data_IF_084933728227
#
_entry.id   IF_084933728227
#
_cell.length_a   1.000
_cell.length_b   1.000
_cell.length_c   1.000
_cell.angle_alpha   90.00
_cell.angle_beta   90.00
_cell.angle_gamma   90.00
#
_symmetry.space_group_name_H-M   'P 1'
#
loop_
_entity.id
_entity.type
_entity.pdbx_description
1 polymer ?
2 non-polymer ?
3 non-polymer ?
4 water ?
#
# COMPACT_ATOMS: atom_id res chain seq x y z
N UNK A 1 9.32 -9.97 6.87
CA UNK A 1 9.79 -9.55 5.56
C UNK A 1 11.15 -8.88 5.64
N UNK A 2 11.57 -8.52 6.85
CA UNK A 2 12.82 -7.78 7.02
C UNK A 2 13.99 -8.47 6.36
N UNK A 3 13.93 -9.80 6.26
CA UNK A 3 14.98 -10.53 5.56
C UNK A 3 15.02 -10.19 4.07
N UNK A 4 13.93 -9.63 3.53
CA UNK A 4 13.84 -9.28 2.12
C UNK A 4 14.51 -7.95 1.82
N UNK A 5 15.00 -7.23 2.82
CA UNK A 5 15.61 -5.91 2.64
C UNK A 5 17.12 -6.04 2.76
N UNK A 6 17.83 -5.63 1.71
CA UNK A 6 19.28 -5.76 1.67
C UNK A 6 19.95 -5.12 2.88
N UNK A 7 19.37 -4.04 3.41
CA UNK A 7 19.98 -3.38 4.57
C UNK A 7 20.01 -4.29 5.79
N UNK A 8 18.97 -5.11 5.96
CA UNK A 8 18.93 -6.02 7.10
C UNK A 8 19.99 -7.11 6.94
N UNK A 9 20.09 -7.71 5.75
CA UNK A 9 21.04 -8.80 5.56
C UNK A 9 22.48 -8.30 5.64
N UNK A 10 22.77 -7.15 5.02
CA UNK A 10 24.08 -6.53 5.19
C UNK A 10 24.34 -6.24 6.66
N UNK A 11 23.34 -5.72 7.36
CA UNK A 11 23.49 -5.40 8.77
C UNK A 11 23.87 -6.64 9.57
N UNK A 12 23.24 -7.77 9.29
CA UNK A 12 23.57 -9.01 9.99
C UNK A 12 24.94 -9.53 9.58
N UNK A 13 25.36 -9.28 8.34
CA UNK A 13 26.70 -9.67 7.93
C UNK A 13 27.76 -8.90 8.70
N UNK A 14 27.58 -7.59 8.84
CA UNK A 14 28.53 -6.80 9.63
C UNK A 14 28.45 -7.17 11.10
N UNK A 15 27.24 -7.42 11.60
CA UNK A 15 27.05 -7.82 12.99
C UNK A 15 27.81 -9.10 13.31
N UNK A 16 27.69 -10.10 12.44
CA UNK A 16 28.42 -11.36 12.64
C UNK A 16 29.92 -11.17 12.45
N UNK A 17 30.32 -10.55 11.34
CA UNK A 17 31.73 -10.51 10.97
C UNK A 17 32.52 -9.59 11.90
N UNK A 18 31.96 -8.45 12.27
CA UNK A 18 32.68 -7.43 13.02
C UNK A 18 32.22 -7.37 14.48
N UNK A 19 30.95 -7.08 14.71
CA UNK A 19 30.51 -6.67 16.05
C UNK A 19 30.49 -7.81 17.06
N UNK A 20 30.23 -9.05 16.62
CA UNK A 20 30.11 -10.14 17.59
C UNK A 20 31.41 -10.33 18.36
N UNK A 21 32.55 -10.22 17.69
CA UNK A 21 33.83 -10.36 18.37
C UNK A 21 33.92 -9.48 19.61
N UNK A 22 33.39 -8.26 19.51
CA UNK A 22 33.47 -7.34 20.64
C UNK A 22 32.69 -7.88 21.85
N UNK A 23 31.50 -8.41 21.61
CA UNK A 23 30.62 -8.82 22.70
C UNK A 23 30.90 -10.23 23.22
N UNK A 24 31.12 -11.21 22.36
CA UNK A 24 31.10 -12.62 22.76
C UNK A 24 32.35 -13.36 22.31
N UNK A 25 32.62 -14.53 22.90
CA UNK A 25 33.73 -15.36 22.41
C UNK A 25 33.44 -15.95 21.04
N UNK A 26 34.51 -16.14 20.26
CA UNK A 26 34.33 -16.59 18.89
C UNK A 26 33.57 -17.90 18.81
N UNK A 27 33.85 -18.84 19.71
CA UNK A 27 33.35 -20.21 19.55
C UNK A 27 31.84 -20.32 19.71
N UNK A 28 31.18 -19.32 20.28
CA UNK A 28 29.72 -19.32 20.36
C UNK A 28 29.07 -18.47 19.27
N UNK A 29 29.87 -17.82 18.41
CA UNK A 29 29.31 -16.94 17.38
C UNK A 29 28.30 -17.68 16.52
N UNK A 30 28.75 -18.73 15.82
CA UNK A 30 27.94 -19.33 14.77
C UNK A 30 26.57 -19.73 15.31
N UNK A 31 26.54 -20.54 16.37
CA UNK A 31 25.26 -20.95 16.93
C UNK A 31 24.38 -19.74 17.20
N UNK A 32 24.93 -18.72 17.85
CA UNK A 32 24.16 -17.50 18.09
C UNK A 32 23.55 -17.03 16.77
N UNK A 33 24.38 -16.82 15.76
CA UNK A 33 23.88 -16.35 14.48
C UNK A 33 22.76 -17.25 13.97
N UNK A 34 22.94 -18.57 14.07
CA UNK A 34 21.89 -19.47 13.62
C UNK A 34 20.56 -19.01 14.22
N UNK A 35 20.52 -18.96 15.56
CA UNK A 35 19.31 -18.52 16.23
C UNK A 35 18.86 -17.16 15.69
N UNK A 36 19.77 -16.18 15.67
CA UNK A 36 19.41 -14.87 15.14
C UNK A 36 18.73 -15.02 13.79
N UNK A 37 19.44 -15.67 12.85
CA UNK A 37 18.88 -15.78 11.51
C UNK A 37 17.53 -16.47 11.55
N UNK A 38 17.43 -17.56 12.32
CA UNK A 38 16.15 -18.24 12.47
C UNK A 38 15.06 -17.24 12.82
N UNK A 39 15.27 -16.48 13.89
CA UNK A 39 14.26 -15.52 14.31
C UNK A 39 13.98 -14.50 13.22
N UNK A 40 15.03 -14.02 12.55
CA UNK A 40 14.81 -13.02 11.52
C UNK A 40 14.06 -13.62 10.34
N UNK A 41 14.23 -14.92 10.10
CA UNK A 41 13.52 -15.55 8.99
C UNK A 41 12.08 -15.86 9.34
N UNK A 42 11.78 -16.03 10.64
CA UNK A 42 10.41 -16.25 11.07
C UNK A 42 9.56 -14.99 11.02
N UNK A 43 10.17 -13.82 10.78
CA UNK A 43 9.38 -12.60 10.67
C UNK A 43 8.35 -12.74 9.56
N UNK A 44 7.10 -12.48 9.90
CA UNK A 44 6.02 -12.42 8.93
C UNK A 44 5.50 -13.74 8.42
N UNK A 45 6.03 -14.88 8.90
CA UNK A 45 5.61 -16.17 8.38
C UNK A 45 4.32 -16.59 9.05
N UNK A 46 3.41 -17.20 8.27
CA UNK A 46 2.01 -17.36 8.65
C UNK A 46 1.77 -18.74 9.24
N UNK A 47 1.03 -18.77 10.36
CA UNK A 47 0.64 -19.97 11.09
C UNK A 47 -0.81 -20.41 10.82
N UNK A 48 -1.43 -19.88 9.77
CA UNK A 48 -2.86 -19.89 9.44
C UNK A 48 -3.67 -19.05 10.43
N UNK A 49 -4.92 -19.45 10.67
CA UNK A 49 -5.90 -18.66 11.42
C UNK A 49 -5.82 -17.19 11.04
N UNK A 50 -5.63 -16.32 12.03
CA UNK A 50 -5.49 -14.91 11.71
C UNK A 50 -4.13 -14.61 11.09
N UNK A 51 -3.11 -15.39 11.45
CA UNK A 51 -1.72 -15.04 11.17
C UNK A 51 -1.50 -14.65 9.72
N UNK A 52 -2.43 -15.01 8.82
CA UNK A 52 -2.31 -14.60 7.43
C UNK A 52 -2.10 -13.10 7.27
N UNK A 53 -2.41 -12.29 8.29
CA UNK A 53 -2.22 -10.85 8.15
C UNK A 53 -0.74 -10.47 8.17
N UNK A 54 0.16 -11.37 8.57
CA UNK A 54 1.60 -11.12 8.55
C UNK A 54 2.30 -11.67 7.31
N UNK A 55 1.60 -12.41 6.46
CA UNK A 55 2.25 -13.05 5.32
C UNK A 55 2.68 -12.09 4.24
N UNK A 56 2.10 -10.89 4.21
CA UNK A 56 2.41 -9.93 3.17
C UNK A 56 2.26 -8.53 3.74
N UNK A 57 3.06 -7.59 3.22
CA UNK A 57 3.11 -6.24 3.75
C UNK A 57 3.59 -5.31 2.65
N UNK A 58 3.08 -4.08 2.65
CA UNK A 58 3.47 -3.12 1.62
C UNK A 58 4.90 -2.64 1.85
N UNK A 59 5.50 -2.09 0.79
CA UNK A 59 6.90 -1.70 0.81
C UNK A 59 7.19 -0.70 1.94
N UNK A 60 6.27 0.23 2.18
CA UNK A 60 6.50 1.25 3.19
C UNK A 60 6.57 0.63 4.60
N UNK A 61 5.64 -0.26 4.90
CA UNK A 61 5.65 -0.91 6.21
C UNK A 61 6.89 -1.79 6.37
N UNK A 62 7.27 -2.52 5.31
CA UNK A 62 8.53 -3.24 5.33
C UNK A 62 9.69 -2.30 5.63
N UNK A 63 9.63 -1.08 5.09
CA UNK A 63 10.68 -0.09 5.36
C UNK A 63 10.70 0.26 6.85
N UNK A 64 9.54 0.54 7.42
CA UNK A 64 9.47 0.84 8.86
C UNK A 64 10.06 -0.29 9.68
N UNK A 65 9.62 -1.53 9.42
CA UNK A 65 10.16 -2.68 10.13
C UNK A 65 11.68 -2.75 10.00
N UNK A 66 12.17 -2.65 8.76
CA UNK A 66 13.62 -2.64 8.53
C UNK A 66 14.30 -1.64 9.44
N UNK A 67 13.80 -0.42 9.50
CA UNK A 67 14.54 0.65 10.17
C UNK A 67 14.46 0.54 11.69
N UNK A 68 13.33 0.08 12.24
CA UNK A 68 13.29 -0.14 13.68
C UNK A 68 14.19 -1.31 14.08
N UNK A 69 14.15 -2.39 13.29
CA UNK A 69 15.05 -3.53 13.55
C UNK A 69 16.49 -3.08 13.51
N UNK A 70 16.87 -2.28 12.52
CA UNK A 70 18.24 -1.80 12.43
C UNK A 70 18.59 -0.89 13.60
N UNK A 71 17.63 -0.08 14.04
CA UNK A 71 17.87 0.77 15.21
C UNK A 71 18.21 -0.06 16.43
N UNK A 72 17.43 -1.12 16.70
CA UNK A 72 17.71 -1.94 17.87
C UNK A 72 18.99 -2.74 17.70
N UNK A 73 19.20 -3.34 16.53
CA UNK A 73 20.42 -4.11 16.30
C UNK A 73 21.66 -3.23 16.49
N UNK A 74 21.57 -1.97 16.09
CA UNK A 74 22.66 -1.05 16.36
C UNK A 74 22.77 -0.76 17.86
N UNK A 75 21.64 -0.58 18.54
CA UNK A 75 21.69 -0.36 19.98
C UNK A 75 22.48 -1.47 20.67
N UNK A 76 22.16 -2.73 20.35
CA UNK A 76 22.83 -3.86 20.96
C UNK A 76 24.29 -3.91 20.52
N UNK A 77 24.56 -3.60 19.25
CA UNK A 77 25.94 -3.50 18.79
C UNK A 77 26.73 -2.53 19.64
N UNK A 78 26.13 -1.40 20.03
CA UNK A 78 26.79 -0.36 20.79
C UNK A 78 26.69 -0.53 22.30
N UNK A 79 25.92 -1.51 22.76
CA UNK A 79 25.78 -1.74 24.19
C UNK A 79 27.09 -2.19 24.80
N UNK A 80 27.20 -2.04 26.12
CA UNK A 80 28.29 -2.62 26.88
C UNK A 80 28.02 -4.07 27.28
N UNK A 81 26.90 -4.63 26.83
CA UNK A 81 26.54 -5.99 27.20
C UNK A 81 27.52 -7.01 26.62
N UNK A 82 27.71 -8.10 27.35
CA UNK A 82 28.59 -9.17 26.92
C UNK A 82 28.07 -10.49 27.47
N UNK A 83 28.48 -11.59 26.82
CA UNK A 83 28.17 -12.92 27.31
C UNK A 83 26.69 -13.19 27.46
N UNK A 84 26.34 -13.86 28.56
CA UNK A 84 24.98 -14.31 28.79
C UNK A 84 23.98 -13.16 28.65
N UNK A 85 24.31 -11.99 29.20
CA UNK A 85 23.39 -10.86 29.12
C UNK A 85 23.26 -10.37 27.68
N UNK A 86 24.36 -10.37 26.93
CA UNK A 86 24.28 -9.96 25.53
C UNK A 86 23.38 -10.90 24.75
N UNK A 87 23.48 -12.20 25.00
CA UNK A 87 22.62 -13.15 24.31
C UNK A 87 21.16 -12.96 24.72
N UNK A 88 20.90 -12.89 26.02
CA UNK A 88 19.54 -12.70 26.51
C UNK A 88 18.90 -11.47 25.89
N UNK A 89 19.62 -10.34 25.93
CA UNK A 89 19.08 -9.10 25.39
C UNK A 89 18.95 -9.15 23.87
N UNK A 90 19.86 -9.86 23.20
CA UNK A 90 19.76 -10.01 21.75
C UNK A 90 18.49 -10.75 21.37
N UNK A 91 18.27 -11.93 21.96
CA UNK A 91 17.07 -12.70 21.65
C UNK A 91 15.81 -11.94 22.04
N UNK A 92 15.84 -11.25 23.19
CA UNK A 92 14.69 -10.44 23.59
C UNK A 92 14.43 -9.34 22.59
N UNK A 93 15.49 -8.74 22.05
CA UNK A 93 15.33 -7.68 21.06
C UNK A 93 14.74 -8.21 19.76
N UNK A 94 15.13 -9.42 19.37
CA UNK A 94 14.53 -10.02 18.19
C UNK A 94 13.05 -10.31 18.42
N UNK A 95 12.70 -10.81 19.60
CA UNK A 95 11.29 -11.05 19.92
C UNK A 95 10.52 -9.73 19.91
N UNK A 96 11.11 -8.67 20.44
CA UNK A 96 10.42 -7.38 20.51
C UNK A 96 10.26 -6.76 19.12
N UNK A 97 11.30 -6.83 18.29
CA UNK A 97 11.19 -6.36 16.92
C UNK A 97 10.17 -7.17 16.14
N UNK A 98 10.06 -8.46 16.45
CA UNK A 98 9.01 -9.27 15.84
C UNK A 98 7.63 -8.76 16.28
N UNK A 99 7.50 -8.37 17.55
CA UNK A 99 6.24 -7.75 17.98
C UNK A 99 5.97 -6.47 17.22
N UNK A 100 6.98 -5.60 17.11
CA UNK A 100 6.83 -4.35 16.36
C UNK A 100 6.35 -4.65 14.94
N UNK A 101 6.98 -5.61 14.28
CA UNK A 101 6.56 -5.97 12.93
C UNK A 101 5.10 -6.40 12.92
N UNK A 102 4.73 -7.32 13.81
CA UNK A 102 3.34 -7.77 13.86
C UNK A 102 2.38 -6.60 13.98
N UNK A 103 2.72 -5.62 14.84
CA UNK A 103 1.87 -4.45 14.97
C UNK A 103 1.82 -3.66 13.67
N UNK A 104 2.96 -3.50 13.01
CA UNK A 104 3.01 -2.74 11.75
C UNK A 104 2.19 -3.41 10.67
N UNK A 105 2.15 -4.75 10.64
CA UNK A 105 1.36 -5.46 9.65
C UNK A 105 -0.13 -5.37 9.96
N UNK A 106 -0.51 -5.68 11.21
CA UNK A 106 -1.89 -5.54 11.65
C UNK A 106 -2.42 -4.16 11.30
N UNK A 107 -1.68 -3.12 11.71
CA UNK A 107 -2.04 -1.76 11.36
C UNK A 107 -2.14 -1.59 9.85
N UNK A 108 -1.14 -2.10 9.12
CA UNK A 108 -1.15 -1.98 7.66
C UNK A 108 -2.45 -2.47 7.06
N UNK A 109 -2.96 -3.60 7.56
CA UNK A 109 -4.21 -4.15 7.03
C UNK A 109 -5.40 -3.28 7.45
N UNK A 110 -5.49 -2.94 8.73
CA UNK A 110 -6.66 -2.22 9.21
C UNK A 110 -6.89 -0.94 8.40
N UNK A 111 -5.83 -0.19 8.13
CA UNK A 111 -5.92 1.11 7.47
C UNK A 111 -5.44 1.03 6.02
N UNK A 112 -4.19 0.65 5.80
CA UNK A 112 -3.57 0.82 4.49
C UNK A 112 -4.13 -0.15 3.47
N UNK A 113 -4.42 -1.38 3.88
CA UNK A 113 -4.79 -2.42 2.91
C UNK A 113 -6.27 -2.32 2.55
N UNK A 114 -6.56 -2.55 1.26
CA UNK A 114 -7.90 -2.52 0.70
C UNK A 114 -8.70 -1.35 1.29
N UNK A 115 -8.17 -0.13 1.23
CA UNK A 115 -8.91 1.03 1.75
C UNK A 115 -10.13 1.37 0.92
N UNK A 116 -10.16 0.98 -0.35
CA UNK A 116 -11.27 1.35 -1.22
C UNK A 116 -12.56 0.71 -0.74
N UNK A 117 -13.62 1.52 -0.70
CA UNK A 117 -14.96 1.04 -0.43
C UNK A 117 -15.70 0.66 -1.71
N UNK A 118 -15.08 0.90 -2.86
CA UNK A 118 -15.67 0.62 -4.16
C UNK A 118 -14.56 0.50 -5.18
N UNK A 119 -14.89 -0.10 -6.33
CA UNK A 119 -13.92 -0.18 -7.40
C UNK A 119 -12.84 -1.23 -7.13
N UNK A 120 -11.77 -1.14 -7.90
CA UNK A 120 -10.66 -2.09 -7.86
C UNK A 120 -9.38 -1.32 -7.58
N UNK A 121 -8.66 -1.73 -6.55
CA UNK A 121 -7.39 -1.15 -6.19
C UNK A 121 -6.28 -2.16 -6.42
N UNK A 122 -5.08 -1.65 -6.71
CA UNK A 122 -3.91 -2.48 -6.92
C UNK A 122 -2.78 -1.96 -6.04
N UNK A 123 -2.34 -2.80 -5.10
CA UNK A 123 -1.33 -2.42 -4.12
C UNK A 123 -0.13 -3.35 -4.25
N UNK A 124 1.06 -2.79 -4.22
CA UNK A 124 2.27 -3.61 -4.29
C UNK A 124 2.55 -4.19 -2.91
N UNK A 125 2.54 -5.52 -2.81
CA UNK A 125 2.81 -6.21 -1.56
C UNK A 125 4.07 -7.05 -1.68
N UNK A 126 4.79 -7.15 -0.57
CA UNK A 126 5.91 -8.07 -0.42
C UNK A 126 5.41 -9.25 0.41
N UNK A 127 5.49 -10.44 -0.16
CA UNK A 127 5.21 -11.67 0.57
C UNK A 127 6.49 -12.12 1.27
N UNK A 128 6.37 -12.31 2.60
CA UNK A 128 7.52 -12.45 3.47
C UNK A 128 8.19 -13.82 3.37
N UNK A 129 7.41 -14.87 3.12
CA UNK A 129 7.98 -16.20 3.09
C UNK A 129 9.03 -16.33 1.99
N UNK A 130 8.62 -16.07 0.74
CA UNK A 130 9.52 -16.14 -0.40
C UNK A 130 10.06 -14.77 -0.82
N UNK A 131 9.70 -13.71 -0.11
CA UNK A 131 10.22 -12.36 -0.41
C UNK A 131 9.82 -11.92 -1.81
N UNK A 132 8.57 -12.18 -2.18
CA UNK A 132 8.13 -11.97 -3.57
C UNK A 132 7.23 -10.74 -3.66
N UNK A 133 7.56 -9.85 -4.59
CA UNK A 133 6.71 -8.69 -4.85
C UNK A 133 5.58 -9.08 -5.80
N UNK A 134 4.35 -8.93 -5.33
CA UNK A 134 3.17 -9.24 -6.13
C UNK A 134 2.19 -8.08 -6.06
N UNK A 135 1.34 -7.99 -7.07
CA UNK A 135 0.33 -6.94 -7.15
C UNK A 135 -0.97 -7.50 -6.57
N UNK A 136 -1.36 -6.98 -5.41
CA UNK A 136 -2.56 -7.42 -4.72
C UNK A 136 -3.75 -6.62 -5.23
N UNK A 137 -4.82 -7.32 -5.56
CA UNK A 137 -5.99 -6.72 -6.18
C UNK A 137 -7.11 -6.71 -5.14
N UNK A 138 -7.48 -5.53 -4.67
CA UNK A 138 -8.65 -5.37 -3.80
C UNK A 138 -9.83 -5.08 -4.72
N UNK A 139 -10.73 -6.04 -4.86
CA UNK A 139 -11.78 -5.97 -5.86
C UNK A 139 -13.12 -5.78 -5.17
N UNK A 140 -13.81 -4.70 -5.54
CA UNK A 140 -15.17 -4.43 -5.10
C UNK A 140 -15.97 -4.01 -6.32
N UNK A 141 -17.28 -3.93 -6.15
CA UNK A 141 -18.14 -3.55 -7.27
C UNK A 141 -17.62 -2.29 -7.94
N UNK A 142 -17.49 -2.34 -9.27
CA UNK A 142 -16.78 -1.29 -9.99
C UNK A 142 -17.52 0.04 -9.91
N UNK A 143 -18.86 0.02 -9.94
CA UNK A 143 -19.60 1.27 -9.90
C UNK A 143 -19.56 1.82 -8.48
N UNK A 144 -18.98 3.00 -8.33
CA UNK A 144 -18.82 3.62 -7.02
C UNK A 144 -20.06 4.39 -6.57
N UNK A 145 -20.81 4.97 -7.48
CA UNK A 145 -22.02 5.68 -7.11
C UNK A 145 -22.40 6.72 -8.15
N UNK A 146 -23.46 7.45 -7.83
CA UNK A 146 -24.02 8.47 -8.71
C UNK A 146 -23.98 9.82 -8.02
N UNK A 147 -23.42 10.82 -8.70
CA UNK A 147 -23.35 12.18 -8.20
C UNK A 147 -24.45 13.00 -8.87
N UNK A 148 -25.18 13.77 -8.06
CA UNK A 148 -26.14 14.75 -8.58
C UNK A 148 -25.43 16.09 -8.65
N UNK A 149 -25.19 16.57 -9.87
CA UNK A 149 -24.50 17.83 -10.11
C UNK A 149 -25.53 18.84 -10.61
N UNK A 150 -25.51 20.03 -10.02
CA UNK A 150 -26.33 21.13 -10.49
C UNK A 150 -25.43 22.34 -10.73
N UNK A 151 -25.59 22.97 -11.88
CA UNK A 151 -24.74 24.07 -12.31
C UNK A 151 -25.62 25.09 -13.02
N UNK A 152 -25.44 26.36 -12.69
CA UNK A 152 -26.20 27.39 -13.36
C UNK A 152 -25.72 27.57 -14.79
N UNK A 153 -26.58 28.14 -15.62
CA UNK A 153 -26.23 28.37 -17.01
C UNK A 153 -25.01 29.27 -17.10
N UNK A 154 -24.15 29.00 -18.08
CA UNK A 154 -22.96 29.78 -18.35
C UNK A 154 -21.96 29.73 -17.20
N UNK A 155 -22.02 28.70 -16.37
CA UNK A 155 -21.01 28.46 -15.36
C UNK A 155 -20.09 27.33 -15.82
N UNK A 156 -19.09 27.02 -15.00
CA UNK A 156 -18.22 25.89 -15.26
C UNK A 156 -18.81 24.64 -14.64
N UNK A 157 -18.87 23.57 -15.43
CA UNK A 157 -19.28 22.26 -14.95
C UNK A 157 -18.03 21.42 -14.73
N UNK A 158 -17.84 20.96 -13.50
CA UNK A 158 -16.69 20.14 -13.14
C UNK A 158 -17.20 18.78 -12.68
N UNK A 159 -16.64 17.72 -13.25
CA UNK A 159 -16.89 16.36 -12.80
C UNK A 159 -15.61 15.84 -12.15
N UNK A 160 -15.68 15.55 -10.86
CA UNK A 160 -14.51 15.10 -10.10
C UNK A 160 -14.59 13.59 -9.95
N UNK A 161 -13.66 12.88 -10.60
CA UNK A 161 -13.59 11.43 -10.51
C UNK A 161 -12.55 10.96 -9.51
N UNK A 162 -11.86 11.86 -8.82
CA UNK A 162 -10.80 11.45 -7.92
C UNK A 162 -11.37 10.79 -6.68
N UNK A 163 -10.69 9.74 -6.22
CA UNK A 163 -11.02 9.07 -4.97
C UNK A 163 -9.79 9.04 -4.08
N UNK A 164 -10.04 8.91 -2.77
CA UNK A 164 -8.95 8.88 -1.80
C UNK A 164 -7.86 7.91 -2.23
N UNK A 165 -8.21 6.63 -2.37
CA UNK A 165 -7.22 5.59 -2.60
C UNK A 165 -6.56 5.68 -3.98
N UNK A 166 -7.13 6.45 -4.91
CA UNK A 166 -6.60 6.49 -6.27
C UNK A 166 -5.10 6.80 -6.28
N UNK A 167 -4.69 7.87 -5.59
CA UNK A 167 -3.29 8.25 -5.59
C UNK A 167 -2.39 7.09 -5.19
N UNK A 168 -2.86 6.23 -4.28
CA UNK A 168 -2.06 5.11 -3.81
C UNK A 168 -2.11 3.92 -4.78
N UNK A 169 -3.21 3.77 -5.51
CA UNK A 169 -3.37 2.60 -6.37
C UNK A 169 -2.26 2.57 -7.43
N UNK A 170 -1.92 1.36 -7.85
CA UNK A 170 -0.82 1.12 -8.78
C UNK A 170 -1.37 0.70 -10.14
N UNK A 171 -0.66 1.13 -11.19
CA UNK A 171 -1.05 0.77 -12.53
C UNK A 171 -2.18 1.58 -13.11
N UNK A 172 -2.53 2.72 -12.51
CA UNK A 172 -3.59 3.54 -13.05
C UNK A 172 -3.20 4.09 -14.41
N UNK A 173 -4.05 3.85 -15.41
CA UNK A 173 -4.00 4.52 -16.68
C UNK A 173 -4.92 5.74 -16.61
N UNK A 174 -5.26 6.31 -17.76
CA UNK A 174 -5.99 7.57 -17.82
C UNK A 174 -7.46 7.40 -17.44
N UNK A 175 -7.99 8.46 -16.81
CA UNK A 175 -9.44 8.60 -16.66
C UNK A 175 -10.09 8.85 -18.01
N UNK A 176 -11.25 8.27 -18.22
CA UNK A 176 -12.03 8.46 -19.44
C UNK A 176 -13.42 8.96 -19.05
N UNK A 177 -13.79 10.12 -19.59
CA UNK A 177 -15.09 10.75 -19.33
C UNK A 177 -15.97 10.63 -20.55
N UNK A 178 -17.14 10.02 -20.38
CA UNK A 178 -18.13 9.80 -21.43
C UNK A 178 -19.41 10.56 -21.11
N UNK A 179 -20.15 10.86 -22.17
CA UNK A 179 -21.49 11.45 -22.09
C UNK A 179 -22.49 10.37 -22.46
N UNK A 180 -23.44 10.08 -21.56
CA UNK A 180 -24.42 9.03 -21.74
C UNK A 180 -25.70 9.66 -22.26
N UNK A 181 -26.06 9.35 -23.50
CA UNK A 181 -27.24 9.92 -24.15
C UNK A 181 -28.51 9.17 -23.74
N UNK A 182 -29.64 9.88 -23.87
CA UNK A 182 -30.94 9.27 -23.66
C UNK A 182 -31.17 8.08 -24.57
N UNK A 183 -30.50 8.05 -25.72
CA UNK A 183 -30.58 6.96 -26.69
C UNK A 183 -29.91 5.67 -26.20
N UNK A 184 -29.29 5.69 -25.02
CA UNK A 184 -28.52 4.56 -24.47
C UNK A 184 -27.25 4.30 -25.29
N UNK A 185 -26.57 5.37 -25.69
CA UNK A 185 -25.23 5.29 -26.25
C UNK A 185 -24.37 6.35 -25.56
N UNK A 186 -23.06 6.17 -25.67
CA UNK A 186 -22.13 7.09 -25.02
C UNK A 186 -21.01 7.45 -25.98
N UNK A 187 -20.50 8.66 -25.81
CA UNK A 187 -19.36 9.16 -26.58
C UNK A 187 -18.29 9.65 -25.60
N UNK A 188 -17.04 9.30 -25.86
CA UNK A 188 -15.95 9.73 -25.01
C UNK A 188 -15.72 11.22 -25.20
N UNK A 189 -15.89 12.00 -24.13
CA UNK A 189 -15.61 13.43 -24.19
C UNK A 189 -14.25 13.81 -23.62
N UNK A 190 -13.58 12.91 -22.89
CA UNK A 190 -12.20 13.20 -22.52
C UNK A 190 -11.47 11.92 -22.15
N UNK A 191 -10.15 11.95 -22.30
CA UNK A 191 -9.29 10.87 -21.84
C UNK A 191 -7.96 11.46 -21.41
N UNK A 192 -7.45 11.05 -20.27
CA UNK A 192 -6.17 11.56 -19.81
C UNK A 192 -6.00 11.38 -18.31
N UNK A 193 -4.79 11.68 -17.85
CA UNK A 193 -4.42 11.43 -16.47
C UNK A 193 -5.12 12.38 -15.50
N UNK A 194 -5.83 13.38 -15.97
CA UNK A 194 -6.48 14.33 -15.09
C UNK A 194 -7.68 13.66 -14.42
N UNK A 195 -7.77 13.65 -13.09
CA UNK A 195 -8.90 12.97 -12.44
C UNK A 195 -10.25 13.60 -12.70
N UNK A 196 -10.29 14.82 -13.24
CA UNK A 196 -11.52 15.57 -13.39
C UNK A 196 -11.72 15.99 -14.84
N UNK A 197 -12.97 16.36 -15.14
CA UNK A 197 -13.34 16.94 -16.43
C UNK A 197 -13.92 18.32 -16.18
N UNK A 198 -13.61 19.26 -17.09
CA UNK A 198 -14.15 20.61 -17.02
C UNK A 198 -14.80 20.96 -18.34
N UNK A 199 -16.04 21.42 -18.27
CA UNK A 199 -16.80 21.90 -19.42
C UNK A 199 -17.19 23.36 -19.13
N UNK A 200 -16.79 24.25 -20.02
CA UNK A 200 -16.92 25.69 -19.79
C UNK A 200 -18.18 26.24 -20.46
N UNK A 201 -18.80 27.21 -19.79
CA UNK A 201 -19.93 27.94 -20.33
C UNK A 201 -21.05 26.99 -20.73
N UNK A 202 -21.51 26.20 -19.75
CA UNK A 202 -22.49 25.17 -20.04
C UNK A 202 -23.81 25.80 -20.49
N UNK A 203 -24.63 24.97 -21.13
CA UNK A 203 -25.95 25.35 -21.55
C UNK A 203 -26.87 24.15 -21.47
N UNK A 204 -28.17 24.36 -21.67
CA UNK A 204 -29.11 23.23 -21.53
C UNK A 204 -28.72 22.00 -22.34
N UNK A 205 -28.07 22.18 -23.48
CA UNK A 205 -27.62 21.04 -24.26
C UNK A 205 -26.63 20.17 -23.48
N UNK A 206 -25.95 20.74 -22.48
CA UNK A 206 -25.00 19.97 -21.68
C UNK A 206 -25.67 19.18 -20.57
N UNK A 207 -26.91 19.50 -20.21
CA UNK A 207 -27.63 18.71 -19.22
C UNK A 207 -27.72 17.27 -19.69
N UNK A 208 -27.50 16.34 -18.78
CA UNK A 208 -27.61 14.94 -19.10
C UNK A 208 -26.79 14.10 -18.14
N UNK A 209 -26.67 12.82 -18.49
CA UNK A 209 -25.91 11.87 -17.70
C UNK A 209 -24.48 11.80 -18.22
N UNK A 210 -23.53 11.70 -17.29
CA UNK A 210 -22.12 11.55 -17.61
C UNK A 210 -21.59 10.34 -16.87
N UNK A 211 -20.40 9.91 -17.27
CA UNK A 211 -19.79 8.74 -16.66
C UNK A 211 -18.28 8.93 -16.66
N UNK A 212 -17.64 8.50 -15.59
CA UNK A 212 -16.19 8.46 -15.52
C UNK A 212 -15.77 7.02 -15.28
N UNK A 213 -14.78 6.56 -16.05
CA UNK A 213 -14.23 5.23 -15.89
C UNK A 213 -12.72 5.34 -15.88
N UNK A 214 -12.10 4.85 -14.81
CA UNK A 214 -10.65 4.79 -14.72
C UNK A 214 -10.21 3.42 -15.20
N UNK A 215 -9.09 3.39 -15.94
CA UNK A 215 -8.58 2.16 -16.51
C UNK A 215 -7.21 1.84 -15.93
N UNK A 216 -6.84 0.57 -15.98
CA UNK A 216 -5.56 0.12 -15.48
C UNK A 216 -4.82 -0.62 -16.60
N UNK A 217 -3.51 -0.77 -16.40
CA UNK A 217 -2.67 -1.41 -17.42
C UNK A 217 -3.08 -2.87 -17.59
N UNK A 218 -3.36 -3.55 -16.48
CA UNK A 218 -3.62 -4.98 -16.50
C UNK A 218 -4.99 -5.32 -15.92
N UNK A 219 -5.24 -4.97 -14.66
CA UNK A 219 -6.32 -5.59 -13.91
C UNK A 219 -7.68 -5.30 -14.52
N UNK A 220 -7.92 -4.07 -14.95
CA UNK A 220 -9.20 -3.72 -15.52
C UNK A 220 -9.53 -2.27 -15.22
N UNK A 221 -10.83 -1.97 -15.27
CA UNK A 221 -11.31 -0.67 -14.82
C UNK A 221 -11.18 -0.58 -13.31
N UNK A 222 -10.55 0.49 -12.84
CA UNK A 222 -10.38 0.69 -11.40
C UNK A 222 -11.64 1.30 -10.77
N UNK A 223 -12.30 2.23 -11.44
CA UNK A 223 -13.39 2.97 -10.84
C UNK A 223 -14.38 3.43 -11.90
N UNK A 224 -15.65 3.48 -11.51
CA UNK A 224 -16.70 4.09 -12.31
C UNK A 224 -17.50 5.04 -11.43
N UNK A 225 -17.78 6.23 -11.94
CA UNK A 225 -18.62 7.22 -11.26
C UNK A 225 -19.58 7.79 -12.30
N UNK A 226 -20.86 7.81 -11.96
CA UNK A 226 -21.90 8.38 -12.82
C UNK A 226 -22.31 9.74 -12.28
N UNK A 227 -22.64 10.65 -13.20
CA UNK A 227 -23.01 12.01 -12.84
C UNK A 227 -24.35 12.34 -13.47
N UNK A 228 -25.24 12.93 -12.66
CA UNK A 228 -26.52 13.46 -13.13
C UNK A 228 -26.43 14.98 -13.10
N UNK A 229 -26.38 15.59 -14.28
CA UNK A 229 -26.14 17.01 -14.41
C UNK A 229 -27.45 17.70 -14.76
N UNK A 230 -27.83 18.68 -13.94
CA UNK A 230 -28.99 19.52 -14.19
C UNK A 230 -28.52 20.95 -14.40
N UNK A 231 -28.84 21.52 -15.56
CA UNK A 231 -28.50 22.90 -15.87
C UNK A 231 -29.63 23.78 -15.36
N UNK A 232 -29.31 24.71 -14.47
CA UNK A 232 -30.28 25.64 -13.94
C UNK A 232 -30.32 26.90 -14.78
N UNK A 233 -31.23 27.82 -14.50
CA UNK A 233 -31.17 29.14 -15.15
C UNK A 233 -30.00 29.93 -14.63
N UNK A 234 -29.58 30.99 -15.34
CA UNK A 234 -28.37 31.71 -14.91
C UNK A 234 -28.43 32.24 -13.49
N UNK A 235 -29.58 32.78 -13.08
CA UNK A 235 -29.69 33.42 -11.78
C UNK A 235 -30.98 33.00 -11.08
X LIG B 1 -28.46 9.57 -29.75
X LIG B 1 -27.62 10.90 -29.80
X LIG B 1 -27.14 11.22 -31.22
X LIG B 1 -26.45 10.03 -31.84
X LIG B 1 -27.49 8.93 -31.97
X LIG B 1 -26.97 7.69 -32.63
X LIG B 1 -29.42 11.99 -28.46
X LIG B 1 -30.01 13.32 -28.09
X LIG B 1 -28.35 12.04 -29.28
X LIG B 1 -26.24 12.32 -31.15
X LIG B 1 -25.93 10.35 -33.13
X LIG B 1 -27.90 8.56 -30.65
X LIG B 1 -27.34 6.53 -31.89
X LIG B 1 -29.88 10.94 -28.05
X LIG B 1 -29.38 9.76 -30.01
X LIG B 1 -26.83 10.76 -29.25
X LIG B 1 -27.91 11.47 -31.76
X LIG B 1 -25.72 9.73 -31.27
X LIG B 1 -28.26 9.27 -32.46
X LIG B 1 -27.34 7.62 -33.53
X LIG B 1 -26.00 7.73 -32.68
X LIG B 1 -30.30 13.79 -28.90
X LIG B 1 -29.33 13.85 -27.63
X LIG B 1 -30.78 13.19 -27.50
X LIG B 1 -28.08 12.87 -29.54
X LIG B 1 -26.39 12.86 -31.84
X LIG B 1 -25.05 10.42 -33.07
X LIG B 1 -27.22 5.80 -32.39
X LIG C 1 23.23 0.38 7.66
X LIG C 1 21.89 0.70 8.19
X LIG C 1 21.69 0.20 9.63
X LIG C 1 22.59 -0.84 10.11
X LIG C 1 23.63 -1.40 9.26
X LIG C 1 23.44 -1.07 7.79
X LIG C 1 22.67 -1.02 11.56
X LIG C 1 23.54 -2.21 11.98
X LIG C 1 23.52 -2.36 13.39
X LIG C 1 23.30 0.78 6.25
X LIG C 1 24.17 2.02 6.10
X LIG C 1 25.92 1.72 6.46
X LIG C 1 26.15 1.90 7.89
X LIG C 1 26.77 2.67 5.72
X LIG C 1 26.27 0.36 6.07
X LIG C 1 21.74 1.77 8.17
X LIG C 1 21.14 0.24 7.56
X LIG C 1 21.78 1.06 10.29
X LIG C 1 20.67 -0.17 9.72
X LIG C 1 24.60 -1.03 9.60
X LIG C 1 23.64 -2.49 9.39
X LIG C 1 22.59 -1.61 7.39
X LIG C 1 24.33 -1.36 7.24
X LIG C 1 21.67 -1.16 11.95
X LIG C 1 23.08 -0.11 12.00
X LIG C 1 23.18 -3.12 11.50
X LIG C 1 24.57 -2.04 11.65
X LIG C 1 22.95 -1.67 13.78
X LIG C 1 23.73 -0.03 5.66
X LIG C 1 22.30 0.99 5.88
X LIG C 1 24.08 2.40 5.07
X LIG C 1 23.80 2.80 6.76
#
# INVERSE_FOLDING_TARGET
>A
CIKCDQFVTDALKTFENTYLNDHLPHDIHKNVMRMVNHEVSSFGVVTSAEDSYLGAVDENTLEQATWSFLKDLKRITDSDLKGELFIKELLWMLRHQKDIFNNLARQFQKEVLCPNKCGVMSQTLIWCLKCEKQLHICRKSLDCGERHIEVHRSEDLVLDCLLSWHRASKGLTDYSFYRVWENSSETLIAKGKEPYLTKSMVGPEDAGNYRCVLDTINQGHATVIRYDVTVLPPKH
>B hetero
1 NAG C1 C2 C3 C4 C5 C6 C7 C8 N2 O3 O4 O5 O6 O7 H1 H2 H3 H4 H5 H61 H62 H81 H82 H83 HN2 HO3 HO4 HO6
>C hetero
1 EPE N1 C2 C3 N4 C5 C6 C7 C8 O8 C9 C10 S O1S O2S O3S H21 H22 H31 H32 H51 H52 H61 H62 H71 H72 H81 H82 HO8 H91 H92 H101 H102
#
